data_IF_085734082297
#
_entry.id   IF_085734082297
#
_cell.length_a   1.000
_cell.length_b   1.000
_cell.length_c   1.000
_cell.angle_alpha   90.00
_cell.angle_beta   90.00
_cell.angle_gamma   90.00
#
_symmetry.space_group_name_H-M   'P 1'
#
loop_
_entity.id
_entity.type
_entity.pdbx_description
1 polymer ?
#
# COMPACT_ATOMS: atom_id res chain seq x y z
N UNK A 1 2.40 25.03 29.62
CA UNK A 1 2.73 25.17 28.21
C UNK A 1 2.56 23.73 27.74
N UNK A 2 3.30 22.57 27.75
CA UNK A 2 3.42 20.84 27.38
C UNK A 2 1.97 20.79 27.13
N UNK A 3 1.00 20.69 28.24
CA UNK A 3 -0.38 19.97 28.59
C UNK A 3 -1.26 20.89 27.35
N UNK A 4 -0.71 22.35 26.85
CA UNK A 4 -1.58 22.90 26.23
C UNK A 4 -1.10 22.35 24.44
N UNK A 5 -0.17 22.18 24.75
CA UNK A 5 0.72 21.94 23.06
C UNK A 5 0.02 20.30 23.00
N UNK A 6 -0.26 19.55 24.15
CA UNK A 6 -0.35 18.30 23.70
C UNK A 6 -1.87 17.87 23.48
N UNK A 7 -2.86 18.91 24.41
CA UNK A 7 -4.18 19.06 24.10
C UNK A 7 -4.70 19.32 22.43
N UNK A 8 -3.61 20.27 21.83
CA UNK A 8 -4.05 20.99 20.47
C UNK A 8 -3.51 19.50 19.79
N UNK A 9 -2.84 19.14 19.65
CA UNK A 9 -2.62 17.50 19.00
C UNK A 9 -3.44 16.47 19.20
N UNK A 10 -3.94 16.24 19.83
CA UNK A 10 -5.07 15.34 19.95
C UNK A 10 -6.32 15.80 19.63
N UNK A 11 -6.53 16.59 19.18
CA UNK A 11 -7.74 17.52 18.66
C UNK A 11 -7.55 17.78 17.35
N UNK A 12 -6.38 17.78 17.05
CA UNK A 12 -6.05 17.67 15.27
C UNK A 12 -5.75 16.22 14.58
N UNK A 13 -5.56 15.15 15.34
CA UNK A 13 -5.17 13.69 15.30
C UNK A 13 -6.78 13.16 14.91
N UNK A 14 -7.68 13.53 16.14
CA UNK A 14 -9.16 13.36 15.99
C UNK A 14 -9.94 13.93 14.46
N UNK A 15 -9.63 14.82 14.11
CA UNK A 15 -9.96 15.88 13.54
C UNK A 15 -9.38 15.21 12.17
N UNK A 16 -8.13 14.66 12.00
CA UNK A 16 -7.67 14.03 10.79
C UNK A 16 -8.44 12.72 10.26
N UNK A 17 -8.59 11.91 12.11
CA UNK A 17 -9.29 10.36 11.62
C UNK A 17 -10.46 11.14 10.87
N UNK A 18 -11.28 11.84 11.77
CA UNK A 18 -13.40 12.09 11.70
C UNK A 18 -13.19 12.54 10.09
N UNK A 19 -12.15 13.07 9.47
CA UNK A 19 -12.09 13.64 8.01
C UNK A 19 -11.79 12.18 6.93
N UNK A 20 -10.92 11.53 7.67
CA UNK A 20 -10.63 10.06 6.86
C UNK A 20 -11.92 9.22 6.45
N UNK A 21 -12.41 9.01 7.80
CA UNK A 21 -13.81 7.93 7.91
C UNK A 21 -14.78 8.71 7.08
N UNK A 22 -14.98 10.53 6.90
CA UNK A 22 -16.03 10.96 5.91
C UNK A 22 -15.89 10.67 4.77
N UNK A 23 -14.18 10.82 4.39
CA UNK A 23 -13.89 10.63 2.86
C UNK A 23 -13.97 9.19 2.30
N UNK A 24 -13.73 7.91 3.41
CA UNK A 24 -14.15 6.45 3.04
C UNK A 24 -15.70 6.70 2.91
N UNK A 25 -16.32 6.80 3.93
CA UNK A 25 -17.41 7.06 3.96
C UNK A 25 -18.60 7.31 2.54
N UNK A 26 -18.16 8.90 2.32
CA UNK A 26 -18.31 9.13 1.03
C UNK A 26 -17.69 8.45 -0.46
N UNK A 27 -16.74 8.00 -0.47
CA UNK A 27 -16.12 7.05 -1.48
C UNK A 27 -17.14 5.85 -1.84
N UNK A 28 -17.27 5.01 -0.56
CA UNK A 28 -18.18 3.89 -0.07
C UNK A 28 -19.63 4.38 -1.14
N UNK A 29 -20.02 5.44 -0.57
CA UNK A 29 -21.60 5.60 -0.79
C UNK A 29 -21.74 6.07 -2.34
N UNK A 30 -20.45 6.54 -3.12
CA UNK A 30 -20.49 6.68 -4.61
C UNK A 30 -20.53 5.58 -5.00
N UNK A 31 -19.58 4.83 -5.02
CA UNK A 31 -19.30 3.47 -5.19
C UNK A 31 -20.72 2.63 -5.53
N UNK A 32 -21.46 2.88 -4.14
CA UNK A 32 -22.73 2.20 -4.68
C UNK A 32 -23.99 2.80 -4.79
N UNK A 33 -24.14 4.15 -5.25
CA UNK A 33 -25.16 4.86 -5.84
C UNK A 33 -25.16 5.01 -7.06
N UNK A 34 -23.85 4.79 -7.82
CA UNK A 34 -23.31 4.49 -9.38
C UNK A 34 -24.13 2.95 -9.57
N UNK A 35 -24.92 3.23 -10.35
CA UNK A 35 -25.43 2.44 -11.38
C UNK A 35 -24.61 1.66 -12.22
N UNK A 36 -24.35 2.70 -13.19
CA UNK A 36 -23.77 2.93 -14.08
C UNK A 36 -21.93 2.34 -14.43
N UNK A 37 -21.64 1.15 -15.19
CA UNK A 37 -20.22 0.65 -15.09
C UNK A 37 -19.21 1.41 -15.81
N UNK A 38 -19.83 2.32 -16.58
CA UNK A 38 -18.68 3.38 -16.87
C UNK A 38 -18.42 4.77 -16.22
N UNK A 39 -19.43 4.88 -15.43
CA UNK A 39 -19.17 5.87 -14.58
C UNK A 39 -18.38 5.06 -13.14
N UNK A 40 -18.83 4.16 -13.12
CA UNK A 40 -17.84 3.60 -11.80
C UNK A 40 -16.68 3.12 -11.97
N UNK A 41 -15.58 3.27 -13.45
CA UNK A 41 -14.62 2.96 -13.86
C UNK A 41 -13.92 4.77 -13.64
N UNK A 42 -14.68 5.20 -14.55
CA UNK A 42 -14.56 7.10 -14.57
C UNK A 42 -14.37 7.47 -13.02
N UNK A 43 -15.25 7.31 -12.28
CA UNK A 43 -15.07 7.28 -10.77
C UNK A 43 -13.37 7.07 -10.27
N UNK A 44 -13.38 5.82 -10.06
CA UNK A 44 -12.52 5.22 -9.35
C UNK A 44 -11.32 5.83 -9.89
N UNK A 45 -10.99 5.46 -11.41
CA UNK A 45 -9.56 6.04 -11.96
C UNK A 45 -9.56 7.46 -12.07
N UNK A 46 -10.27 8.15 -11.71
CA UNK A 46 -10.13 9.47 -11.18
C UNK A 46 -9.55 9.65 -10.15
N UNK A 47 -10.73 9.19 -8.89
CA UNK A 47 -10.77 9.26 -7.58
C UNK A 47 -9.60 9.21 -6.61
N UNK A 48 -8.56 7.72 -6.81
CA UNK A 48 -7.70 6.65 -6.77
C UNK A 48 -6.63 7.37 -6.75
N UNK A 49 -6.39 8.39 -7.46
CA UNK A 49 -4.93 9.42 -7.58
C UNK A 49 -4.81 10.77 -7.06
N UNK A 50 -6.26 11.14 -6.81
CA UNK A 50 -6.09 11.93 -5.73
C UNK A 50 -6.40 11.92 -4.56
N UNK A 51 -6.78 10.80 -4.00
CA UNK A 51 -6.57 10.12 -2.49
C UNK A 51 -4.82 10.07 -2.25
N UNK A 52 -4.23 9.53 -3.42
CA UNK A 52 -2.56 9.05 -3.22
C UNK A 52 -1.95 10.27 -3.49
N UNK A 53 -2.25 11.02 -4.11
CA UNK A 53 -1.32 12.42 -4.10
C UNK A 53 -1.64 13.20 -3.10
N UNK A 54 -3.22 12.94 -2.45
CA UNK A 54 -3.34 13.80 -0.79
C UNK A 54 -2.28 13.21 -0.02
N UNK A 55 -2.29 11.58 -0.05
CA UNK A 55 -1.70 11.10 1.73
C UNK A 55 -0.71 11.49 0.81
N UNK A 56 0.42 11.22 -0.18
CA UNK A 56 2.11 11.32 -0.53
C UNK A 56 2.36 13.16 0.13
N UNK A 57 1.15 14.25 -0.53
CA UNK A 57 1.69 15.15 0.26
C UNK A 57 1.69 15.55 1.21
N UNK A 58 0.92 15.07 2.34
CA UNK A 58 0.67 14.86 3.64
C UNK A 58 1.79 13.77 4.47
N UNK A 59 2.32 13.09 3.74
CA UNK A 59 3.53 12.75 4.20
C UNK A 59 4.88 13.07 4.06
N UNK A 60 4.84 14.12 2.26
CA UNK A 60 5.68 14.79 2.44
C UNK A 60 6.04 15.90 3.21
N UNK A 61 5.22 16.37 3.76
CA UNK A 61 4.53 17.19 4.79
C UNK A 61 5.22 16.73 6.52
N UNK A 62 4.97 15.70 6.36
CA UNK A 62 5.51 14.89 7.64
C UNK A 62 7.23 14.75 7.89
N UNK A 63 8.02 14.31 6.68
CA UNK A 63 8.71 14.36 6.63
C UNK A 63 9.57 15.60 6.92
N UNK A 64 8.84 16.27 6.05
CA UNK A 64 9.83 17.86 6.40
C UNK A 64 9.71 18.21 7.63
N UNK A 65 8.41 18.12 8.05
CA UNK A 65 8.17 18.22 9.60
C UNK A 65 9.14 17.64 10.86
N UNK A 66 9.15 16.12 10.58
CA UNK A 66 10.36 15.12 11.60
C UNK A 66 11.57 15.51 11.29
N UNK A 67 12.38 16.34 10.34
CA UNK A 67 13.84 16.59 9.99
C UNK A 67 13.99 17.83 10.71
N UNK A 68 13.31 18.32 11.72
CA UNK A 68 13.14 19.10 13.02
C UNK A 68 13.66 18.01 14.41
N UNK A 69 13.47 17.04 14.15
CA UNK A 69 13.47 15.94 15.49
C UNK A 69 14.46 14.93 15.19
N UNK A 70 14.48 14.48 13.54
CA UNK A 70 15.63 13.06 13.14
C UNK A 70 15.81 12.81 11.81
N UNK A 71 16.89 13.33 10.97
CA UNK A 71 17.21 13.00 9.86
C UNK A 71 16.78 11.49 9.32
N UNK A 72 17.08 11.14 10.18
CA UNK A 72 16.46 9.21 9.57
C UNK A 72 14.90 9.23 9.56
N UNK A 73 14.43 10.12 10.81
CA UNK A 73 12.52 9.99 10.44
C UNK A 73 12.27 10.88 9.17
N UNK A 74 12.63 12.13 9.15
CA UNK A 74 12.41 12.37 7.71
C UNK A 74 12.84 11.51 6.73
N UNK A 75 13.80 10.66 6.57
CA UNK A 75 14.36 10.30 5.22
C UNK A 75 13.38 9.20 5.12
N UNK A 76 12.98 8.09 6.38
CA UNK A 76 11.79 7.28 6.51
C UNK A 76 10.40 7.38 5.75
N UNK A 77 10.07 8.65 6.60
CA UNK A 77 8.94 9.25 6.07
C UNK A 77 8.77 9.76 4.72
N UNK A 78 10.05 10.56 3.88
CA UNK A 78 9.95 10.66 2.48
C UNK A 78 9.89 9.72 1.76
N UNK A 79 10.54 8.43 2.27
CA UNK A 79 10.57 7.14 1.08
C UNK A 79 8.94 6.81 1.06
N UNK A 80 8.42 6.72 2.45
CA UNK A 80 6.89 6.36 2.53
C UNK A 80 5.94 7.26 1.56
N UNK A 81 6.37 8.61 1.76
CA UNK A 81 6.09 9.67 0.84
C UNK A 81 5.95 9.29 -1.13
N UNK A 82 7.22 8.77 -1.03
CA UNK A 82 8.25 8.77 -2.38
C UNK A 82 7.16 7.63 -3.08
N UNK A 83 7.26 6.21 -1.99
CA UNK A 83 6.64 5.15 -2.42
C UNK A 83 5.11 5.35 -2.72
N UNK A 84 4.27 6.33 -2.17
CA UNK A 84 2.95 6.49 -2.25
C UNK A 84 2.74 7.65 -3.60
N UNK A 85 3.29 8.42 -3.63
CA UNK A 85 3.47 9.31 -4.96
C UNK A 85 4.01 8.50 -6.02
N UNK A 86 4.95 7.11 -6.43
CA UNK A 86 4.87 6.52 -7.12
C UNK A 86 3.74 5.90 -7.50
N UNK A 87 2.61 5.16 -6.69
CA UNK A 87 1.52 4.51 -6.83
C UNK A 87 0.41 5.45 -7.09
N UNK A 88 0.61 6.91 -7.11
CA UNK A 88 -0.19 7.55 -7.67
C UNK A 88 0.04 7.58 -8.83
N UNK A 89 0.99 7.97 -9.55
CA UNK A 89 1.59 8.06 -11.04
C UNK A 89 1.49 6.72 -11.88
N UNK A 90 1.29 5.25 -11.19
CA UNK A 90 0.40 4.52 -11.57
C UNK A 90 -0.89 5.04 -11.82
N UNK A 91 -1.62 5.00 -10.59
CA UNK A 91 -2.94 5.16 -10.73
C UNK A 91 -3.14 6.53 -11.97
N UNK A 92 -2.77 7.21 -11.83
CA UNK A 92 -2.92 8.70 -12.99
C UNK A 92 -2.85 7.95 -14.88
N UNK A 93 -1.58 6.82 -14.80
CA UNK A 93 -1.29 6.22 -15.68
C UNK A 93 -2.03 5.08 -16.34
N UNK A 94 -3.28 4.20 -15.44
CA UNK A 94 -3.90 3.63 -15.58
C UNK A 94 -4.91 4.40 -15.71
N UNK A 95 -5.58 5.50 -15.20
CA UNK A 95 -6.61 6.07 -15.48
C UNK A 95 -6.64 6.98 -16.94
N UNK A 96 -5.27 6.96 -17.43
CA UNK A 96 -5.18 7.78 -18.37
C UNK A 96 -5.28 6.45 -19.75
N UNK A 97 -4.90 5.53 -19.27
CA UNK A 97 -4.92 4.01 -20.05
C UNK A 97 -6.52 3.53 -20.72
N UNK A 98 -6.93 3.50 -19.20
CA UNK A 98 -8.40 3.14 -19.06
C UNK A 98 -9.61 3.89 -19.52
N UNK A 99 -9.55 5.50 -19.18
CA UNK A 99 -10.52 6.68 -19.58
C UNK A 99 -9.87 6.79 -21.08
N UNK A 100 -9.15 7.39 -21.03
CA UNK A 100 -8.30 8.58 -22.04
C UNK A 100 -8.12 7.55 -23.11
N UNK A 101 -7.79 6.45 -23.22
CA UNK A 101 -6.90 5.86 -24.58
C UNK A 101 -7.94 4.55 -24.84
N UNK A 102 -8.62 4.35 -23.62
CA UNK A 102 -9.86 3.33 -23.49
C UNK A 102 -8.84 1.62 -24.22
N UNK A 103 -7.80 1.82 -23.87
CA UNK A 103 -6.91 0.61 -24.01
C UNK A 103 -6.97 -0.25 -22.06
N UNK A 104 -6.80 -1.33 -22.52
CA UNK A 104 -6.50 -2.36 -21.47
C UNK A 104 -5.33 -2.05 -20.68
N UNK A 105 -5.54 -1.71 -19.09
CA UNK A 105 -4.25 -0.54 -18.80
C UNK A 105 -3.23 -1.92 -17.82
N UNK A 106 -3.23 -2.94 -18.18
CA UNK A 106 -2.15 -4.63 -18.13
C UNK A 106 -1.90 -5.28 -19.52
N UNK A 107 -0.59 -5.81 -19.24
CA UNK A 107 0.09 -4.69 -18.54
C UNK A 107 0.68 -3.68 -19.63
N UNK A 108 1.02 -2.78 -18.55
CA UNK A 108 1.15 -1.48 -19.15
C UNK A 108 2.46 -0.96 -18.45
N UNK A 109 3.03 0.64 -18.75
CA UNK A 109 3.74 1.02 -18.14
C UNK A 109 2.80 1.66 -16.69
N UNK A 110 2.00 1.24 -16.37
CA UNK A 110 1.56 1.87 -14.72
C UNK A 110 2.04 0.83 -14.01
N UNK A 111 2.49 -0.54 -14.31
CA UNK A 111 2.95 -1.51 -13.85
C UNK A 111 4.54 -0.87 -13.33
N UNK A 112 5.13 -0.18 -13.85
CA UNK A 112 6.25 0.09 -13.30
C UNK A 112 6.59 0.80 -12.20
N UNK A 113 5.77 1.72 -11.81
CA UNK A 113 5.44 2.66 -10.84
C UNK A 113 4.52 1.98 -9.91
N UNK A 114 3.57 1.03 -10.27
CA UNK A 114 3.28 0.43 -9.22
C UNK A 114 4.12 -0.84 -8.40
N UNK A 115 5.63 -1.42 -9.87
CA UNK A 115 5.93 -2.06 -9.20
C UNK A 115 7.25 -1.52 -7.95
N UNK A 116 7.49 -0.49 -8.45
CA UNK A 116 8.11 0.36 -7.58
C UNK A 116 7.57 0.90 -6.05
N UNK A 117 6.73 0.79 -6.02
CA UNK A 117 6.09 1.31 -4.35
C UNK A 117 6.44 -0.06 -3.41
N UNK A 118 6.58 -0.98 -4.27
CA UNK A 118 6.95 -1.85 -2.93
C UNK A 118 8.15 -2.10 -2.45
N UNK A 119 9.80 -1.98 -2.86
CA UNK A 119 11.33 -1.66 -2.86
C UNK A 119 11.09 0.21 -1.78
N UNK A 120 10.02 0.88 -2.14
CA UNK A 120 10.69 2.46 -1.65
C UNK A 120 9.82 1.84 -0.71
N UNK A 121 8.26 1.63 -0.39
CA UNK A 121 7.94 1.70 1.03
C UNK A 121 8.68 0.74 1.92
N UNK A 122 9.34 -0.69 1.82
CA UNK A 122 10.08 -1.11 2.39
C UNK A 122 11.32 -0.83 2.84
N UNK A 123 11.72 0.23 2.16
CA UNK A 123 13.18 1.08 2.11
C UNK A 123 12.31 2.38 3.35
N UNK A 124 11.55 3.31 2.96
CA UNK A 124 10.81 3.80 4.28
C UNK A 124 10.50 3.10 5.64
N UNK A 125 9.81 1.71 5.76
CA UNK A 125 9.94 1.18 6.97
C UNK A 125 11.06 0.91 7.40
N UNK A 126 11.98 0.54 6.45
CA UNK A 126 13.46 0.07 7.07
C UNK A 126 13.96 1.18 8.12
N UNK A 127 14.00 2.39 7.69
CA UNK A 127 14.56 3.80 8.02
C UNK A 127 13.61 3.91 9.09
N UNK A 128 12.48 3.90 9.64
CA UNK A 128 11.66 4.49 11.00
C UNK A 128 12.98 3.75 12.06
N UNK A 129 12.77 4.87 12.88
CA UNK A 129 13.60 4.80 14.40
C UNK A 129 13.11 2.89 14.95
N UNK A 130 14.38 2.68 15.75
CA UNK A 130 13.82 1.62 16.46
C UNK A 130 14.49 1.77 17.86
N UNK A 131 13.68 1.15 18.92
CA UNK A 131 13.92 0.86 20.13
C UNK A 131 14.93 -0.29 19.99
N UNK A 132 16.22 0.24 20.98
CA UNK A 132 17.44 -0.89 21.39
C UNK A 132 16.87 -2.11 21.97
N UNK A 133 17.05 -3.46 20.87
CA UNK A 133 16.92 -4.42 21.61
C UNK A 133 17.96 -5.56 21.83
N UNK A 134 17.82 -6.05 22.73
CA UNK A 134 18.86 -7.05 23.28
C UNK A 134 19.48 -7.96 21.94
N UNK A 135 20.33 -8.52 22.12
CA UNK A 135 21.00 -10.07 20.95
C UNK A 135 19.98 -10.78 20.83
N UNK A 136 19.59 -11.31 22.39
CA UNK A 136 18.79 -12.46 22.13
C UNK A 136 16.95 -12.32 21.83
N UNK A 137 16.77 -10.71 22.04
CA UNK A 137 15.53 -10.36 20.80
C UNK A 137 15.51 -10.23 19.68
N UNK A 138 16.92 -9.89 19.50
CA UNK A 138 17.02 -9.75 17.59
C UNK A 138 17.13 -11.00 17.05
N UNK A 139 17.69 -12.31 17.63
CA UNK A 139 17.83 -13.35 17.17
C UNK A 139 16.29 -14.03 17.06
N UNK A 140 15.23 -14.30 17.82
CA UNK A 140 13.93 -14.72 18.00
C UNK A 140 13.18 -13.82 16.94
N UNK A 141 13.16 -12.43 16.93
CA UNK A 141 12.53 -11.81 16.25
C UNK A 141 13.15 -11.99 14.10
N UNK A 142 14.00 -12.45 13.95
CA UNK A 142 14.66 -12.75 13.23
C UNK A 142 13.98 -14.46 12.45
N UNK A 143 14.12 -15.38 13.46
CA UNK A 143 13.64 -16.39 13.47
C UNK A 143 12.25 -16.71 13.07
N UNK A 144 11.28 -15.95 13.86
CA UNK A 144 10.01 -15.39 13.84
C UNK A 144 9.41 -14.86 12.61
N UNK A 145 10.06 -13.96 11.84
CA UNK A 145 9.99 -13.57 10.89
C UNK A 145 10.08 -14.11 9.91
N UNK A 146 11.31 -15.09 9.50
CA UNK A 146 11.60 -16.52 8.63
C UNK A 146 10.63 -17.21 8.83
N UNK A 147 10.02 -17.59 9.45
CA UNK A 147 9.13 -18.83 9.34
C UNK A 147 7.63 -17.84 9.04
N UNK A 148 7.09 -17.35 9.42
CA UNK A 148 6.22 -16.56 8.83
C UNK A 148 6.26 -16.18 7.49
N UNK A 149 7.41 -15.32 7.19
CA UNK A 149 8.23 -15.52 5.49
C UNK A 149 7.71 -16.79 4.54
N UNK A 150 8.43 -17.62 5.14
CA UNK A 150 8.87 -19.23 5.04
C UNK A 150 7.50 -19.72 4.54
N UNK A 151 6.56 -19.81 5.88
CA UNK A 151 4.84 -19.71 5.50
C UNK A 151 4.30 -19.42 4.13
N UNK A 152 4.31 -17.73 4.32
CA UNK A 152 3.68 -17.03 3.58
C UNK A 152 3.92 -17.75 1.99
N UNK A 153 5.55 -17.47 1.61
CA UNK A 153 6.07 -18.16 0.25
C UNK A 153 5.36 -19.42 -0.23
N UNK A 154 5.37 -19.99 0.50
CA UNK A 154 4.85 -21.71 0.36
C UNK A 154 2.71 -21.17 -0.19
N UNK A 155 2.81 -20.59 0.64
CA UNK A 155 0.98 -20.05 0.64
C UNK A 155 0.52 -19.44 -0.76
N UNK A 156 1.89 -18.32 -0.83
CA UNK A 156 1.70 -17.63 -1.82
C UNK A 156 1.97 -18.38 -3.55
N UNK A 157 2.77 -19.30 -3.38
CA UNK A 157 3.60 -20.03 -4.53
C UNK A 157 2.37 -21.33 -4.69
N UNK A 158 1.73 -21.68 -3.73
CA UNK A 158 0.80 -22.78 -3.78
C UNK A 158 -0.74 -22.15 -5.10
N UNK A 159 -0.91 -20.97 -4.29
CA UNK A 159 -2.39 -20.11 -4.45
C UNK A 159 -2.50 -19.09 -5.45
N UNK A 160 -1.38 -18.72 -6.31
CA UNK A 160 -0.75 -17.18 -7.01
C UNK A 160 0.28 -17.88 -7.67
N UNK A 161 1.47 -17.53 -7.41
CA UNK A 161 2.48 -17.85 -7.78
C UNK A 161 2.81 -19.02 -8.96
N UNK A 162 2.35 -20.50 -8.53
CA UNK A 162 2.39 -21.57 -9.69
C UNK A 162 1.60 -21.91 -10.42
N UNK A 163 -0.14 -21.68 -9.75
CA UNK A 163 -1.02 -20.66 -10.69
C UNK A 163 -0.87 -20.10 -11.99
N UNK A 164 -0.31 -18.98 -11.56
CA UNK A 164 0.17 -17.61 -12.89
C UNK A 164 0.72 -18.81 -13.72
N UNK A 165 1.88 -19.29 -12.96
CA UNK A 165 2.99 -19.85 -14.02
C UNK A 165 2.08 -21.15 -15.06
N UNK A 166 1.78 -21.38 -14.61
CA UNK A 166 1.04 -22.85 -15.03
C UNK A 166 0.13 -22.84 -15.69
N UNK A 167 -0.73 -21.45 -15.44
CA UNK A 167 -1.78 -20.91 -16.40
C UNK A 167 -1.49 -19.88 -18.16
N UNK A 168 -0.12 -19.81 -17.97
CA UNK A 168 0.41 -18.87 -19.19
C UNK A 168 1.18 -19.69 -19.58
N UNK A 169 1.44 -21.11 -20.45
CA UNK A 169 2.23 -21.56 -21.23
C UNK A 169 2.35 -20.73 -22.87
N UNK A 170 3.44 -19.84 -22.83
CA UNK A 170 3.68 -19.36 -24.00
C UNK A 170 3.29 -17.70 -24.16
N UNK A 171 3.23 -17.14 -22.72
CA UNK A 171 2.95 -15.76 -23.12
C UNK A 171 4.22 -15.17 -22.55
N UNK A 172 4.51 -13.78 -23.03
CA UNK A 172 5.30 -12.67 -23.09
C UNK A 172 5.98 -12.70 -21.94
N UNK A 173 7.24 -12.77 -21.78
CA UNK A 173 8.40 -13.31 -20.56
C UNK A 173 8.15 -11.79 -20.01
N UNK A 174 8.12 -10.68 -20.44
CA UNK A 174 7.41 -9.87 -19.78
C UNK A 174 6.58 -9.35 -18.94
N UNK A 175 5.38 -9.53 -20.06
CA UNK A 175 4.09 -9.88 -18.91
C UNK A 175 3.75 -10.76 -17.81
N UNK A 176 4.58 -12.12 -18.20
CA UNK A 176 4.49 -13.10 -16.54
C UNK A 176 5.45 -12.35 -16.00
N UNK A 177 6.30 -11.90 -16.26
CA UNK A 177 7.51 -11.80 -15.32
C UNK A 177 6.34 -9.93 -14.04
N UNK A 178 5.84 -9.60 -14.95
CA UNK A 178 4.94 -8.16 -13.89
C UNK A 178 4.08 -9.03 -13.53
N UNK A 179 3.65 -10.14 -13.70
CA UNK A 179 1.84 -10.67 -13.35
C UNK A 179 2.73 -11.02 -12.13
N UNK A 180 4.16 -11.64 -11.74
CA UNK A 180 4.80 -12.40 -10.62
C UNK A 180 5.19 -11.21 -9.87
N UNK A 181 5.40 -10.13 -10.56
CA UNK A 181 6.33 -9.16 -9.54
C UNK A 181 4.74 -8.77 -8.60
N UNK A 182 3.77 -8.48 -8.68
CA UNK A 182 2.62 -8.48 -7.62
C UNK A 182 2.74 -9.43 -6.54
N UNK A 183 2.38 -10.85 -6.42
CA UNK A 183 2.98 -11.27 -5.29
C UNK A 183 4.01 -11.28 -4.77
N UNK A 184 4.89 -11.30 -5.30
CA UNK A 184 6.24 -11.18 -5.03
C UNK A 184 6.86 -9.72 -4.36
N UNK A 185 5.94 -8.38 -4.78
CA UNK A 185 6.22 -7.26 -4.05
C UNK A 185 5.16 -7.20 -3.01
N UNK A 186 3.98 -8.21 -3.04
CA UNK A 186 3.41 -8.21 -1.28
C UNK A 186 3.88 -9.05 -0.46
N UNK A 187 4.50 -10.10 -1.12
CA UNK A 187 5.58 -10.81 0.02
C UNK A 187 6.66 -9.36 0.62
N UNK A 188 7.38 -8.66 -0.23
CA UNK A 188 7.79 -7.06 0.36
C UNK A 188 7.36 -7.09 1.69
N UNK A 189 5.57 -6.24 1.66
CA UNK A 189 4.98 -5.45 1.95
C UNK A 189 4.98 -6.52 3.32
N UNK A 190 4.63 -8.00 3.15
CA UNK A 190 4.64 -8.93 4.29
C UNK A 190 5.76 -8.61 5.39
N UNK A 191 6.76 -8.59 4.74
CA UNK A 191 8.52 -8.12 5.18
C UNK A 191 8.55 -6.77 6.15
N UNK A 192 7.61 -5.76 5.33
CA UNK A 192 7.27 -4.09 6.08
C UNK A 192 6.62 -4.17 6.99
N UNK A 193 5.72 -5.28 6.86
CA UNK A 193 4.50 -5.38 7.90
C UNK A 193 4.95 -5.82 9.01
N UNK A 194 5.69 -6.94 9.09
CA UNK A 194 6.52 -7.91 10.30
C UNK A 194 7.42 -7.14 10.93
N UNK A 195 8.34 -6.50 9.94
CA UNK A 195 9.10 -5.43 10.52
C UNK A 195 8.55 -4.26 11.34
N UNK A 196 7.45 -3.80 11.07
CA UNK A 196 6.42 -2.66 12.21
C UNK A 196 5.77 -3.46 13.04
N UNK A 197 5.35 -4.60 12.95
CA UNK A 197 4.78 -5.40 14.25
C UNK A 197 6.04 -5.38 15.06
N UNK A 198 6.69 -6.10 14.76
CA UNK A 198 7.85 -7.01 15.46
C UNK A 198 8.96 -5.82 16.62
N UNK A 199 8.43 -4.76 15.95
CA UNK A 199 9.20 -2.94 16.24
C UNK A 199 8.39 -2.45 17.27
N UNK A 200 8.50 -2.62 18.31
CA UNK A 200 7.35 -2.03 19.43
C UNK A 200 7.68 -0.18 19.26
N UNK A 201 7.11 0.26 18.55
CA UNK A 201 7.34 2.11 18.55
C UNK A 201 7.23 2.18 20.25
N UNK A 202 7.68 3.94 19.95
CA UNK A 202 7.37 4.27 21.70
C UNK A 202 6.12 4.61 21.59
N UNK A 203 5.32 5.09 22.53
CA UNK A 203 3.98 5.00 23.16
C UNK A 203 3.67 6.32 22.19
N UNK A 204 4.36 7.45 21.69
CA UNK A 204 3.38 8.09 21.24
C UNK A 204 3.40 8.05 19.20
N UNK A 205 4.01 6.74 19.21
CA UNK A 205 4.30 6.49 17.24
C UNK A 205 3.44 5.38 17.26
N UNK A 206 2.40 4.45 18.10
CA UNK A 206 1.85 3.28 18.28
C UNK A 206 0.47 3.72 17.21
N UNK A 207 -0.02 4.54 17.22
CA UNK A 207 -1.06 4.36 16.78
C UNK A 207 -0.77 4.64 15.00
N UNK A 208 0.30 5.86 14.60
CA UNK A 208 0.32 5.88 12.92
C UNK A 208 1.45 4.27 12.70
N UNK A 209 1.88 3.57 13.19
CA UNK A 209 2.23 2.65 13.28
C UNK A 209 1.39 1.43 12.57
N UNK A 210 0.30 1.30 13.77
CA UNK A 210 -0.81 0.52 13.40
C UNK A 210 -1.73 1.24 11.93
N UNK A 211 -1.86 2.25 11.55
CA UNK A 211 -2.56 2.42 10.85
C UNK A 211 -1.58 2.24 9.35
N UNK A 212 -0.61 2.62 9.62
CA UNK A 212 0.65 1.45 8.00
C UNK A 212 0.35 0.44 8.24
N UNK A 213 0.33 -0.45 9.24
CA UNK A 213 -0.07 -1.75 9.23
C UNK A 213 -0.89 -2.41 8.72
N UNK A 214 -2.08 -1.85 9.04
CA UNK A 214 -3.39 -2.04 8.69
C UNK A 214 -3.67 -1.76 7.21
N UNK A 215 -3.23 -0.96 6.81
CA UNK A 215 -3.08 0.16 5.29
C UNK A 215 -2.37 -1.24 4.70
N UNK A 216 -1.26 -1.68 4.30
CA UNK A 216 -0.49 -2.75 4.24
C UNK A 216 -1.47 -4.05 4.00
N UNK A 217 -1.97 -4.68 5.34
CA UNK A 217 -2.45 -5.82 4.94
C UNK A 217 -3.83 -5.57 3.93
N UNK A 218 -4.30 -4.78 3.76
CA UNK A 218 -5.69 -4.09 3.03
C UNK A 218 -5.03 -4.13 1.50
N UNK A 219 -3.84 -3.75 1.53
CA UNK A 219 -3.42 -3.85 0.82
C UNK A 219 -3.24 -5.00 -0.37
N UNK A 220 -2.60 -5.81 0.53
CA UNK A 220 -1.90 -7.30 0.11
C UNK A 220 -3.39 -8.05 0.27
N UNK A 221 -4.34 -7.99 0.91
CA UNK A 221 -5.58 -8.43 0.86
C UNK A 221 -6.10 -8.06 -0.79
N UNK A 222 -6.36 -6.86 -1.19
CA UNK A 222 -6.90 -6.39 -2.32
C UNK A 222 -6.01 -6.99 -3.55
N UNK A 223 -4.67 -7.39 -3.51
CA UNK A 223 -3.43 -7.48 -4.51
C UNK A 223 -4.12 -8.61 -4.53
N UNK A 224 -4.63 -9.95 -3.40
CA UNK A 224 -4.64 -11.20 -3.71
C UNK A 224 -6.37 -11.48 -4.23
N UNK A 225 -7.01 -10.46 -4.21
CA UNK A 225 -8.08 -10.94 -4.27
C UNK A 225 -8.15 -10.56 -5.99
N UNK A 226 -7.67 -9.79 -6.24
CA UNK A 226 -7.62 -9.17 -7.45
C UNK A 226 -6.74 -10.35 -8.34
N UNK A 227 -5.39 -11.09 -8.36
CA UNK A 227 -4.54 -11.31 -8.89
C UNK A 227 -5.87 -12.99 -9.10
N UNK A 228 -6.50 -13.43 -7.83
CA UNK A 228 -7.19 -14.73 -8.31
C UNK A 228 -8.54 -14.05 -8.76
N UNK A 229 -8.87 -13.02 -9.26
CA UNK A 229 -10.16 -12.41 -10.02
C UNK A 229 -9.71 -12.63 -11.61
N UNK A 230 -8.69 -11.88 -11.53
CA UNK A 230 -8.07 -11.71 -13.02
C UNK A 230 -7.98 -13.18 -13.42
N UNK A 231 -7.10 -14.37 -12.89
CA UNK A 231 -6.86 -16.03 -13.55
C UNK A 231 -8.30 -16.34 -13.62
N UNK A 232 -9.59 -15.82 -12.97
CA UNK A 232 -10.78 -16.28 -13.19
C UNK A 232 -11.60 -15.88 -14.23
N UNK A 233 -11.14 -14.72 -14.78
CA UNK A 233 -11.59 -13.76 -15.76
C UNK A 233 -12.69 -12.94 -14.95
N UNK A 234 -12.53 -12.70 -14.21
CA UNK A 234 -13.98 -12.21 -13.48
C UNK A 234 -13.73 -11.04 -12.51
N UNK A 235 -12.42 -10.14 -12.20
CA UNK A 235 -12.58 -8.86 -12.10
C UNK A 235 -12.98 -7.88 -12.76
N UNK A 236 -13.46 -6.51 -12.10
CA UNK A 236 -14.39 -5.93 -12.61
C UNK A 236 -13.94 -4.48 -12.47
N UNK A 237 -12.97 -3.69 -13.12
CA UNK A 237 -13.03 -2.27 -12.69
C UNK A 237 -13.79 -1.09 -12.46
N UNK A 238 -13.67 -0.58 -11.46
CA UNK A 238 -14.74 0.28 -10.58
C UNK A 238 -15.41 -0.96 -9.33
N UNK A 239 -15.24 -1.49 -9.37
CA UNK A 239 -15.59 -2.48 -8.49
C UNK A 239 -15.42 -2.80 -6.75
N UNK A 240 -15.83 -3.29 -6.22
CA UNK A 240 -15.91 -2.92 -4.43
C UNK A 240 -15.00 -3.12 -4.09
N UNK A 241 -13.69 -3.96 -5.02
CA UNK A 241 -12.14 -4.36 -4.47
C UNK A 241 -11.44 -3.34 -4.90
N UNK A 242 -11.73 -2.11 -5.23
CA UNK A 242 -11.06 -0.76 -5.82
C UNK A 242 -10.95 0.19 -4.71
N UNK A 243 -12.06 -0.09 -3.72
CA UNK A 243 -11.76 0.86 -2.66
C UNK A 243 -10.58 0.18 -1.63
N UNK A 244 -10.12 -0.70 -1.92
CA UNK A 244 -8.90 -1.52 -0.79
C UNK A 244 -8.22 -1.11 -1.31
N UNK A 245 -7.42 0.19 -2.62
CA UNK A 245 -6.52 0.59 -3.02
C UNK A 245 -6.81 2.21 -2.28
N UNK A 246 -7.15 2.58 -1.94
CA UNK A 246 -8.25 4.09 -1.88
C UNK A 246 -8.26 4.01 -0.48
#
# INVERSE_FOLDING_TARGET
MRKAAQGRSTNLFSLAVLFTVILLGMDFAVTFLLSDQQQKIVYSDVISPVFDLLASAVLFIAAKQSATHSRRLALAWGMIALSTFAYALGDIAWGILEVGLQEQPFPSSADAFYLAYYPILLLGVFLLPDKPASRGEKIINVLDVGIVMAAAILVFWNFLLGPIVSASPGSDSLELAILLGYPVGDLVLLWALLRIIYKRPDQQDEVPAFLLAASIIVTIISDCIYTYQSLLGTYVSGGILDIGWR
#
